data_IF_998274433588
#
_entry.id   IF_998274433588
#
_cell.length_a   1.000
_cell.length_b   1.000
_cell.length_c   1.000
_cell.angle_alpha   90.00
_cell.angle_beta   90.00
_cell.angle_gamma   90.00
#
_symmetry.space_group_name_H-M   'P 1'
#
loop_
_entity.id
_entity.type
_entity.pdbx_description
1 polymer ?
#
# COMPACT_ATOMS: atom_id res chain seq x y z
N UNK A 1 -58.72 -37.15 -29.46
CA UNK A 1 -57.54 -37.88 -29.34
C UNK A 1 -56.22 -37.41 -29.59
N UNK A 2 -56.27 -37.28 -31.27
CA UNK A 2 -54.94 -36.77 -31.82
C UNK A 2 -54.34 -35.59 -31.78
N UNK A 3 -55.19 -34.42 -31.48
CA UNK A 3 -54.60 -32.63 -30.97
C UNK A 3 -54.37 -33.16 -29.40
N UNK A 4 -54.88 -33.45 -28.76
CA UNK A 4 -54.15 -34.18 -27.26
C UNK A 4 -53.09 -34.75 -27.32
N UNK A 5 -52.26 -35.72 -27.57
CA UNK A 5 -51.05 -36.19 -27.87
C UNK A 5 -50.16 -35.46 -28.43
N UNK A 6 -50.58 -34.53 -29.18
CA UNK A 6 -49.35 -33.75 -30.35
C UNK A 6 -49.17 -32.94 -28.73
N UNK A 7 -50.53 -32.30 -28.18
CA UNK A 7 -50.04 -31.27 -26.72
C UNK A 7 -49.67 -31.97 -25.89
N UNK A 8 -49.44 -32.82 -25.50
CA UNK A 8 -48.53 -33.64 -24.23
C UNK A 8 -47.31 -33.89 -24.86
N UNK A 9 -47.01 -34.34 -26.15
CA UNK A 9 -45.37 -34.46 -26.72
C UNK A 9 -44.68 -33.14 -26.83
N UNK A 10 -45.13 -32.11 -27.21
CA UNK A 10 -44.87 -30.70 -27.22
C UNK A 10 -44.36 -30.30 -25.74
N UNK A 11 -45.07 -30.49 -24.74
CA UNK A 11 -45.16 -30.10 -23.28
C UNK A 11 -43.82 -30.79 -22.76
N UNK A 12 -43.97 -32.18 -23.17
CA UNK A 12 -42.72 -32.69 -22.53
C UNK A 12 -41.55 -32.51 -23.05
N UNK A 13 -40.99 -32.13 -24.44
CA UNK A 13 -40.57 -31.72 -25.00
C UNK A 13 -39.65 -30.06 -24.66
N UNK A 14 -40.56 -29.58 -24.13
CA UNK A 14 -40.44 -27.71 -23.85
C UNK A 14 -40.01 -28.52 -21.93
N UNK A 15 -40.45 -29.09 -21.79
CA UNK A 15 -40.38 -29.33 -19.80
C UNK A 15 -39.10 -29.60 -20.20
N UNK A 16 -37.88 -30.64 -21.17
CA UNK A 16 -37.38 -30.80 -21.36
C UNK A 16 -35.99 -30.11 -21.18
N UNK A 17 -36.02 -29.07 -22.51
CA UNK A 17 -35.38 -27.85 -22.79
C UNK A 17 -35.20 -26.96 -21.48
N UNK A 18 -36.37 -26.73 -20.92
CA UNK A 18 -36.48 -25.90 -20.17
C UNK A 18 -35.92 -26.23 -18.83
N UNK A 19 -35.76 -27.45 -18.53
CA UNK A 19 -34.55 -27.75 -16.94
C UNK A 19 -33.49 -28.48 -17.40
N UNK A 20 -33.46 -28.74 -18.60
CA UNK A 20 -31.77 -28.63 -19.15
C UNK A 20 -30.75 -27.20 -19.44
N UNK A 21 -31.71 -26.17 -19.33
CA UNK A 21 -31.10 -25.13 -19.73
C UNK A 21 -31.28 -24.07 -18.15
N UNK A 22 -31.66 -24.20 -17.68
CA UNK A 22 -31.97 -24.00 -15.81
C UNK A 22 -30.74 -24.79 -15.57
N UNK A 23 -30.80 -26.28 -14.96
CA UNK A 23 -29.71 -26.68 -14.51
C UNK A 23 -28.39 -26.01 -15.15
N UNK A 24 -28.09 -25.92 -16.75
CA UNK A 24 -26.73 -25.86 -17.25
C UNK A 24 -26.45 -24.11 -17.02
N UNK A 25 -27.27 -23.30 -16.35
CA UNK A 25 -27.21 -21.95 -16.00
C UNK A 25 -26.75 -21.80 -14.63
N UNK A 26 -27.45 -22.66 -13.80
CA UNK A 26 -27.13 -23.05 -12.50
C UNK A 26 -25.78 -23.49 -12.09
N UNK A 27 -25.58 -24.78 -12.56
CA UNK A 27 -24.02 -25.08 -12.57
C UNK A 27 -22.82 -23.74 -13.06
N UNK A 28 -23.02 -23.33 -14.06
CA UNK A 28 -21.95 -22.40 -14.65
C UNK A 28 -22.14 -21.01 -13.58
N UNK A 29 -22.96 -20.86 -12.87
CA UNK A 29 -23.12 -19.75 -12.45
C UNK A 29 -22.48 -20.31 -10.82
N UNK A 30 -22.91 -21.26 -10.26
CA UNK A 30 -22.25 -22.46 -9.45
C UNK A 30 -20.49 -22.32 -9.32
N UNK A 31 -20.29 -22.84 -10.41
CA UNK A 31 -18.89 -22.97 -10.86
C UNK A 31 -18.39 -21.64 -10.77
N UNK A 32 -18.95 -20.71 -11.08
CA UNK A 32 -18.09 -19.12 -11.11
C UNK A 32 -18.29 -18.57 -9.86
N UNK A 33 -18.62 -18.82 -9.01
CA UNK A 33 -19.06 -18.64 -7.62
C UNK A 33 -18.14 -19.50 -6.81
N UNK A 34 -17.99 -20.57 -7.13
CA UNK A 34 -16.54 -21.74 -6.46
C UNK A 34 -15.31 -21.02 -6.96
N UNK A 35 -15.18 -20.32 -8.33
CA UNK A 35 -14.25 -19.82 -8.28
C UNK A 35 -13.47 -18.52 -7.66
N UNK A 36 -14.68 -17.63 -7.62
CA UNK A 36 -14.59 -16.34 -6.70
C UNK A 36 -14.23 -16.98 -5.85
N UNK A 37 -14.84 -17.53 -4.48
CA UNK A 37 -14.34 -17.86 -3.70
C UNK A 37 -13.08 -18.48 -3.68
N UNK A 38 -12.93 -19.18 -4.31
CA UNK A 38 -11.33 -19.93 -4.48
C UNK A 38 -9.99 -18.28 -4.81
N UNK A 39 -10.38 -17.11 -5.22
CA UNK A 39 -9.65 -16.76 -5.85
C UNK A 39 -9.60 -15.74 -4.68
N UNK A 40 -11.05 -14.98 -3.45
CA UNK A 40 -10.86 -14.97 -2.41
C UNK A 40 -9.80 -14.99 -1.45
N UNK A 41 -10.16 -16.53 -1.00
CA UNK A 41 -9.12 -17.10 0.01
C UNK A 41 -7.68 -16.73 -0.37
N UNK A 42 -7.54 -16.78 -1.84
CA UNK A 42 -6.24 -16.96 -2.32
C UNK A 42 -5.45 -15.72 -2.11
N UNK A 43 -6.25 -14.32 -2.25
CA UNK A 43 -6.27 -13.17 -2.10
C UNK A 43 -6.07 -12.90 -0.32
N UNK A 44 -6.83 -13.38 0.07
CA UNK A 44 -6.97 -13.36 1.40
C UNK A 44 -5.26 -14.13 2.30
N UNK A 45 -5.32 -14.77 1.63
CA UNK A 45 -3.40 -15.82 2.04
C UNK A 45 -2.50 -14.96 2.12
N UNK A 46 -2.74 -14.16 0.96
CA UNK A 46 -1.68 -13.26 -0.10
C UNK A 46 -1.71 -12.20 1.13
N UNK A 47 -2.87 -11.20 1.47
CA UNK A 47 -2.61 -10.27 2.09
C UNK A 47 -1.99 -10.67 3.44
N UNK A 48 -2.78 -11.76 4.29
CA UNK A 48 -2.13 -12.12 5.43
C UNK A 48 -0.25 -12.65 5.26
N UNK A 49 0.23 -13.23 4.31
CA UNK A 49 1.82 -13.43 3.93
C UNK A 49 2.06 -11.82 3.77
N UNK A 50 1.97 -11.21 3.36
CA UNK A 50 1.80 -9.61 2.88
C UNK A 50 2.60 -8.94 4.06
N UNK A 51 1.16 -9.21 5.18
CA UNK A 51 1.17 -8.24 6.48
C UNK A 51 2.36 -8.92 7.51
N UNK A 52 2.69 -10.11 7.40
CA UNK A 52 3.61 -11.01 8.83
C UNK A 52 5.31 -10.71 7.67
N UNK A 53 5.16 -10.25 6.27
CA UNK A 53 6.55 -9.97 5.60
C UNK A 53 6.74 -8.44 5.73
N UNK A 54 5.68 -6.93 6.44
CA UNK A 54 6.07 -5.97 6.41
C UNK A 54 6.16 -5.76 7.51
N UNK A 55 5.52 -6.54 9.04
CA UNK A 55 5.70 -6.94 10.18
C UNK A 55 6.96 -6.86 10.86
N UNK A 56 7.54 -8.20 9.44
CA UNK A 56 8.95 -8.65 10.10
C UNK A 56 10.05 -7.98 9.81
N UNK A 57 10.12 -6.57 8.45
CA UNK A 57 11.27 -5.68 8.26
C UNK A 57 10.69 -4.62 8.85
N UNK A 58 9.35 -3.97 10.12
CA UNK A 58 9.12 -3.14 10.68
C UNK A 58 10.08 -3.03 12.01
N UNK A 59 10.17 -4.28 12.33
CA UNK A 59 10.38 -5.13 13.44
C UNK A 59 12.06 -5.42 13.48
N UNK A 60 12.82 -5.85 12.05
CA UNK A 60 14.32 -5.44 11.83
C UNK A 60 14.16 -4.00 11.64
N UNK A 61 13.88 -3.07 10.53
CA UNK A 61 13.95 -1.48 11.23
C UNK A 61 14.15 -0.87 12.21
N UNK A 62 12.79 -1.38 13.72
CA UNK A 62 12.96 -1.27 14.96
C UNK A 62 14.40 -1.49 15.58
N UNK A 63 14.78 -2.87 15.12
CA UNK A 63 16.30 -3.16 15.53
C UNK A 63 17.12 -2.38 15.07
N UNK A 64 17.43 -2.32 13.49
CA UNK A 64 18.46 -1.29 13.24
C UNK A 64 18.64 0.02 13.93
N UNK A 65 17.52 0.86 14.16
CA UNK A 65 17.59 1.88 14.63
C UNK A 65 17.70 2.09 15.82
N UNK A 66 16.82 0.84 17.03
CA UNK A 66 17.85 0.59 17.99
C UNK A 66 18.96 0.45 18.38
N UNK A 67 19.83 -0.14 17.47
CA UNK A 67 21.16 -0.60 17.20
C UNK A 67 22.19 1.00 16.86
N UNK A 68 21.47 1.35 16.07
CA UNK A 68 22.13 2.82 15.64
C UNK A 68 22.11 3.55 16.91
N UNK A 69 21.22 3.87 17.18
CA UNK A 69 20.28 4.90 18.45
C UNK A 69 21.46 4.70 19.25
N UNK A 70 22.08 3.75 19.87
CA UNK A 70 22.97 3.07 20.48
C UNK A 70 24.76 3.77 20.36
N UNK A 71 24.77 4.23 19.28
CA UNK A 71 26.14 4.45 18.77
C UNK A 71 25.77 6.40 18.32
N UNK A 72 24.93 7.06 18.07
CA UNK A 72 24.77 7.95 17.90
C UNK A 72 24.13 8.94 18.91
N UNK A 73 23.24 8.86 20.63
CA UNK A 73 23.17 8.85 21.39
C UNK A 73 24.39 9.86 22.22
N UNK A 74 25.63 9.20 21.83
CA UNK A 74 26.35 10.26 22.46
C UNK A 74 27.30 11.31 21.99
N UNK A 75 26.84 11.77 20.59
CA UNK A 75 27.36 12.79 19.29
C UNK A 75 26.60 13.97 19.31
N UNK A 76 25.99 14.48 20.21
CA UNK A 76 25.31 15.48 20.45
C UNK A 76 24.88 16.39 21.52
N UNK A 77 26.07 17.26 21.66
CA UNK A 77 25.92 18.61 21.89
C UNK A 77 25.47 19.61 21.29
N UNK A 78 24.26 20.58 21.53
CA UNK A 78 23.85 21.44 20.89
C UNK A 78 25.11 22.76 20.13
N UNK A 79 25.57 22.50 19.28
CA UNK A 79 26.06 23.46 18.57
C UNK A 79 25.69 24.85 17.90
N UNK A 80 25.27 25.79 18.28
CA UNK A 80 24.38 27.14 18.35
C UNK A 80 24.60 27.57 16.89
N UNK A 81 23.69 26.87 16.12
CA UNK A 81 23.42 27.55 14.42
C UNK A 81 23.73 26.81 13.45
N UNK A 82 22.75 26.38 12.82
CA UNK A 82 22.83 24.78 12.11
C UNK A 82 23.17 25.96 10.74
N UNK A 83 24.33 24.70 9.98
CA UNK A 83 24.96 24.95 8.93
C UNK A 83 23.63 24.82 7.52
N UNK A 84 23.68 23.78 7.99
CA UNK A 84 22.75 22.75 6.64
C UNK A 84 21.41 22.50 7.07
N UNK A 85 20.03 22.65 6.11
CA UNK A 85 19.33 22.56 6.25
C UNK A 85 18.98 20.91 7.00
N UNK A 86 19.76 19.85 6.62
CA UNK A 86 19.90 18.49 6.84
C UNK A 86 19.89 18.40 8.52
N UNK A 87 21.15 19.06 8.83
CA UNK A 87 21.69 19.53 10.22
C UNK A 87 20.54 20.16 11.25
N UNK A 88 19.63 20.86 10.78
CA UNK A 88 18.45 21.73 11.14
C UNK A 88 17.47 20.58 11.93
N UNK A 89 17.01 20.44 10.79
CA UNK A 89 15.78 19.43 10.27
C UNK A 89 15.74 18.13 11.71
N UNK A 90 17.07 17.82 11.24
CA UNK A 90 17.78 16.80 12.27
C UNK A 90 17.70 16.68 13.82
N UNK A 91 18.42 17.89 13.82
CA UNK A 91 18.38 18.87 15.45
C UNK A 91 17.37 19.04 16.09
N UNK A 92 16.53 19.08 15.08
CA UNK A 92 14.97 19.75 15.53
C UNK A 92 14.04 18.69 16.24
N UNK A 93 14.40 17.69 15.55
CA UNK A 93 14.29 16.30 15.64
C UNK A 93 13.14 16.00 14.84
N UNK A 94 12.53 17.04 14.18
CA UNK A 94 11.45 17.02 13.19
C UNK A 94 11.36 15.53 11.89
N UNK A 95 12.77 15.21 11.55
CA UNK A 95 13.26 14.41 10.73
C UNK A 95 14.11 13.18 11.19
N UNK A 96 14.29 12.10 10.90
CA UNK A 96 15.57 11.08 11.16
C UNK A 96 16.55 11.72 9.35
N UNK A 97 17.21 10.86 10.06
CA UNK A 97 18.43 10.98 8.75
C UNK A 97 18.04 9.98 7.74
N UNK A 98 17.54 9.27 8.09
CA UNK A 98 16.72 8.18 7.37
C UNK A 98 15.76 8.86 6.34
N UNK A 99 15.13 9.69 7.10
CA UNK A 99 13.64 10.16 5.58
C UNK A 99 14.50 11.38 4.97
N UNK A 100 15.08 11.99 5.97
CA UNK A 100 15.93 12.90 4.73
C UNK A 100 17.27 12.26 3.69
N UNK A 101 17.48 11.75 3.93
CA UNK A 101 18.05 10.68 2.83
C UNK A 101 17.18 9.87 1.88
N UNK A 102 15.79 9.67 2.12
CA UNK A 102 15.01 9.34 1.27
C UNK A 102 14.10 10.61 0.40
N UNK A 103 14.06 11.57 1.24
CA UNK A 103 13.70 12.51 0.11
C UNK A 103 14.93 13.35 -0.54
N UNK A 104 15.92 12.99 -0.64
CA UNK A 104 17.04 13.36 -1.43
C UNK A 104 17.50 12.08 -2.49
N UNK A 105 17.23 10.65 -1.97
CA UNK A 105 17.06 9.78 -3.79
C UNK A 105 15.84 10.18 -3.94
N UNK A 106 14.81 10.32 -3.79
CA UNK A 106 13.70 11.19 -4.43
C UNK A 106 13.61 12.33 -5.57
N UNK A 107 14.31 13.70 -4.72
CA UNK A 107 15.37 14.57 -5.36
C UNK A 107 15.56 14.29 -6.83
N UNK A 108 16.98 13.48 -5.95
CA UNK A 108 17.50 12.89 -7.31
C UNK A 108 16.98 12.18 -8.60
N UNK A 109 15.94 11.40 -8.11
CA UNK A 109 15.33 10.72 -9.31
C UNK A 109 14.71 11.65 -10.31
N UNK A 110 14.13 12.51 -9.64
CA UNK A 110 13.12 13.39 -9.77
C UNK A 110 13.70 14.78 -10.75
N UNK A 111 14.84 14.92 -10.52
CA UNK A 111 15.87 16.05 -10.80
C UNK A 111 14.95 17.30 -10.52
N UNK A 112 14.62 17.05 -8.64
CA UNK A 112 13.66 18.25 -7.90
C UNK A 112 14.83 18.62 -7.31
N UNK A 113 14.86 20.01 -6.50
CA UNK A 113 15.82 20.50 -4.80
C UNK A 113 14.76 19.50 -3.84
N UNK A 114 15.66 18.88 -2.94
CA UNK A 114 15.37 18.40 -1.97
C UNK A 114 14.29 19.01 -1.06
N UNK A 115 14.26 19.98 -1.08
CA UNK A 115 13.50 20.67 -0.29
C UNK A 115 11.99 20.76 -1.01
N UNK A 116 11.82 20.74 -2.20
CA UNK A 116 10.48 20.05 -2.97
C UNK A 116 10.40 18.51 -2.77
N UNK A 117 11.25 17.87 -3.00
CA UNK A 117 10.76 16.55 -2.40
C UNK A 117 10.47 16.44 -0.93
N UNK A 118 10.92 17.25 0.36
CA UNK A 118 10.61 16.77 1.41
C UNK A 118 9.21 17.48 1.55
N UNK A 119 8.42 18.20 0.82
CA UNK A 119 7.42 18.87 1.14
C UNK A 119 6.08 17.95 0.21
N UNK A 120 6.59 17.49 -1.15
CA UNK A 120 6.08 16.41 -1.54
C UNK A 120 5.83 14.70 -1.20
N UNK A 121 7.18 14.79 -0.43
CA UNK A 121 6.32 14.04 0.40
C UNK A 121 5.90 13.44 2.07
N UNK A 122 5.02 15.05 2.28
CA UNK A 122 4.83 15.32 3.36
C UNK A 122 5.39 15.06 4.31
N UNK A 123 7.03 15.19 4.46
CA UNK A 123 8.03 14.97 5.75
C UNK A 123 8.22 16.24 6.29
N UNK A 124 7.87 17.25 5.72
CA UNK A 124 7.72 18.51 6.50
C UNK A 124 6.55 19.29 6.35
N UNK A 125 5.75 20.14 6.84
CA UNK A 125 5.00 21.13 6.59
C UNK A 125 5.29 22.26 5.94
N UNK A 126 4.99 22.99 5.16
CA UNK A 126 4.82 24.59 5.45
C UNK A 126 5.11 25.55 5.97
N UNK A 127 4.82 25.40 7.26
CA UNK A 127 5.27 26.51 8.40
C UNK A 127 6.90 25.43 8.73
N UNK A 128 7.15 24.54 8.31
CA UNK A 128 9.00 24.24 8.83
C UNK A 128 9.90 24.74 7.26
N UNK A 129 8.71 24.86 6.20
CA UNK A 129 9.46 25.35 5.23
C UNK A 129 10.08 26.66 5.14
N UNK A 130 8.57 27.28 5.88
CA UNK A 130 9.06 28.92 6.03
C UNK A 130 10.13 28.59 7.10
N UNK A 131 9.97 28.31 7.77
CA UNK A 131 10.81 28.59 8.66
C UNK A 131 12.35 28.44 8.70
N UNK A 132 12.67 27.49 7.99
CA UNK A 132 14.24 27.44 7.32
C UNK A 132 14.95 28.18 6.68
N UNK A 133 13.82 28.58 5.64
CA UNK A 133 14.06 29.43 4.38
C UNK A 133 14.30 30.83 5.23
N UNK A 134 13.51 31.20 6.25
CA UNK A 134 14.20 32.72 7.10
C UNK A 134 15.25 32.27 7.90
N UNK A 135 15.93 31.43 7.95
CA UNK A 135 17.07 30.83 8.31
C UNK A 135 18.33 30.65 7.53
N UNK A 136 17.59 30.94 5.94
CA UNK A 136 18.54 31.32 5.17
C UNK A 136 19.27 29.51 4.94
N UNK A 137 18.75 28.45 5.13
CA UNK A 137 19.25 27.09 5.44
C UNK A 137 18.97 26.39 3.75
N UNK A 138 18.73 26.91 2.61
CA UNK A 138 19.49 26.80 1.33
C UNK A 138 20.02 27.53 0.61
#
# INVERSE_FOLDING_TARGET
MTFTTILVIIGTIATIIICKTINGNFEIKNNALAQKEKDLVEAQQSLRDKRKELSKRLEDLKTFLKAGIKTEAKAAQPKDKPQDLRSWLVNKQILTDAQYLTAEIYATEKNIEVVAALLTLNMISVDVYEQAKKLNLF
#
